data_IF_445959568101
#
_entry.id   IF_445959568101
#
_cell.length_a   1.000
_cell.length_b   1.000
_cell.length_c   1.000
_cell.angle_alpha   90.00
_cell.angle_beta   90.00
_cell.angle_gamma   90.00
#
_symmetry.space_group_name_H-M   'P 1'
#
loop_
_entity.id
_entity.type
_entity.pdbx_description
1 polymer ?
#
# COMPACT_ATOMS: atom_id res chain seq x y z
N UNK A 1 10.69 22.12 -0.88
CA UNK A 1 10.64 20.21 -1.11
C UNK A 1 10.20 19.74 -1.86
N UNK A 2 11.14 19.09 -2.76
CA UNK A 2 10.93 18.12 -4.10
C UNK A 2 9.62 16.89 -3.32
N UNK A 3 8.08 17.30 -4.34
CA UNK A 3 7.71 16.19 -4.04
C UNK A 3 8.55 14.44 -4.82
N UNK A 4 8.20 13.48 -4.76
CA UNK A 4 8.78 12.32 -5.42
C UNK A 4 7.34 12.49 -6.37
N UNK A 5 8.34 12.16 -7.67
CA UNK A 5 7.26 12.34 -8.74
C UNK A 5 6.91 10.86 -8.86
N UNK A 6 6.21 10.76 -8.24
CA UNK A 6 4.74 9.59 -9.02
C UNK A 6 4.32 10.32 -9.58
N UNK A 7 4.93 9.22 -10.83
CA UNK A 7 4.60 9.72 -12.40
C UNK A 7 3.08 9.86 -12.84
N UNK A 8 2.55 11.29 -13.02
CA UNK A 8 1.49 11.78 -12.99
C UNK A 8 0.77 10.95 -14.32
N UNK A 9 1.33 10.31 -15.14
CA UNK A 9 1.09 9.73 -16.19
C UNK A 9 1.45 8.32 -15.99
N UNK A 10 0.98 7.40 -15.52
CA UNK A 10 0.77 6.27 -15.16
C UNK A 10 -0.21 5.83 -15.97
N UNK A 11 -0.23 5.15 -17.01
CA UNK A 11 -1.37 5.27 -18.71
C UNK A 11 -2.62 4.19 -18.11
N UNK A 12 -1.88 3.07 -17.13
CA UNK A 12 -2.03 2.36 -16.49
C UNK A 12 -3.38 2.50 -15.41
N UNK A 13 -3.13 3.26 -14.63
CA UNK A 13 -3.48 3.99 -13.74
C UNK A 13 -4.74 4.73 -14.04
N UNK A 14 -4.86 5.52 -15.35
CA UNK A 14 -5.70 6.43 -15.49
C UNK A 14 -6.90 5.16 -16.09
N UNK A 15 -6.38 4.35 -16.86
CA UNK A 15 -7.68 3.51 -17.55
C UNK A 15 -8.34 2.65 -16.43
N UNK A 16 -7.49 1.97 -15.29
CA UNK A 16 -8.43 1.06 -14.31
C UNK A 16 -9.10 2.39 -13.14
N UNK A 17 -8.94 3.37 -12.97
CA UNK A 17 -9.46 4.66 -12.55
C UNK A 17 -10.86 5.25 -13.14
N UNK A 18 -11.10 5.08 -14.69
CA UNK A 18 -11.79 5.78 -15.38
C UNK A 18 -13.12 4.22 -14.96
N UNK A 19 -12.75 2.93 -15.28
CA UNK A 19 -12.92 1.37 -15.93
C UNK A 19 -13.82 1.27 -13.86
N UNK A 20 -13.05 1.61 -12.98
CA UNK A 20 -13.84 1.49 -11.67
C UNK A 20 -14.91 2.93 -11.47
N UNK A 21 -14.71 4.06 -12.10
CA UNK A 21 -15.63 5.27 -11.95
C UNK A 21 -15.07 6.49 -11.21
N UNK A 22 -13.80 6.13 -10.83
CA UNK A 22 -13.26 6.51 -9.70
C UNK A 22 -12.43 8.01 -10.18
N UNK A 23 -12.33 9.31 -9.59
CA UNK A 23 -11.68 10.15 -9.53
C UNK A 23 -10.03 10.10 -9.05
N UNK A 24 -8.89 11.35 -9.64
CA UNK A 24 -7.90 10.80 -8.87
C UNK A 24 -7.98 10.80 -7.51
N UNK A 25 -8.34 11.43 -6.75
CA UNK A 25 -8.49 11.72 -5.00
C UNK A 25 -9.18 9.95 -4.96
N UNK A 26 -10.62 9.71 -5.40
CA UNK A 26 -11.31 8.64 -4.85
C UNK A 26 -10.32 7.33 -4.85
N UNK A 27 -9.52 7.15 -6.00
CA UNK A 27 -8.48 5.93 -6.08
C UNK A 27 -7.39 5.76 -4.80
N UNK A 28 -6.81 7.04 -5.06
CA UNK A 28 -5.58 7.68 -4.38
C UNK A 28 -6.07 7.05 -2.74
N UNK A 29 -7.38 7.71 -1.97
CA UNK A 29 -8.15 7.42 -1.14
C UNK A 29 -7.90 5.17 -1.19
N UNK A 30 -8.72 5.05 -2.29
CA UNK A 30 -9.12 3.52 -2.30
C UNK A 30 -7.36 2.67 -2.00
N UNK A 31 -6.41 3.18 -2.65
CA UNK A 31 -5.14 2.55 -1.96
C UNK A 31 -4.65 2.70 -1.00
N UNK A 32 -4.79 3.93 -0.19
CA UNK A 32 -5.02 4.63 1.46
C UNK A 32 -5.19 3.54 2.16
N UNK A 33 -6.42 2.79 1.65
CA UNK A 33 -7.79 2.11 2.63
C UNK A 33 -6.50 0.54 2.68
N UNK A 34 -7.01 0.40 1.58
CA UNK A 34 -6.19 -1.31 1.55
C UNK A 34 -4.48 -1.15 2.18
N UNK A 35 -3.51 -0.08 1.92
CA UNK A 35 -2.84 -0.03 2.75
C UNK A 35 -2.85 0.16 4.48
N UNK A 36 -3.47 1.01 4.95
CA UNK A 36 -3.99 0.91 6.49
C UNK A 36 -4.39 -0.44 6.95
N UNK A 37 -5.75 -1.44 6.02
CA UNK A 37 -5.84 -2.98 6.56
C UNK A 37 -4.17 -3.41 6.13
N UNK A 38 -3.38 -3.45 4.71
CA UNK A 38 -2.23 -4.37 4.86
C UNK A 38 -1.07 -3.47 6.33
N UNK A 39 -1.35 -2.79 6.69
CA UNK A 39 -0.53 -2.39 7.80
C UNK A 39 -1.16 -3.25 9.06
N UNK A 40 -2.36 -3.23 9.37
CA UNK A 40 -2.84 -3.79 10.62
C UNK A 40 -2.22 -5.48 10.56
N UNK A 41 -3.23 -6.02 9.42
CA UNK A 41 -2.60 -7.14 9.25
C UNK A 41 -0.95 -8.28 9.43
N UNK A 42 -0.36 -6.80 9.00
CA UNK A 42 1.46 -6.81 9.14
C UNK A 42 1.74 -6.34 11.23
N UNK A 43 0.65 -5.50 11.58
CA UNK A 43 1.06 -5.29 13.25
C UNK A 43 0.88 -6.01 13.51
N UNK A 44 -0.22 -6.93 13.28
CA UNK A 44 -0.64 -8.54 14.02
C UNK A 44 0.23 -9.34 14.19
N UNK A 45 0.69 -9.58 12.54
CA UNK A 45 1.87 -10.67 12.42
C UNK A 45 3.20 -10.28 12.90
N UNK A 46 3.61 -9.69 12.95
CA UNK A 46 4.84 -8.86 13.34
C UNK A 46 4.99 -8.58 14.63
N UNK A 47 3.49 -7.65 16.09
CA UNK A 47 3.65 -7.60 16.56
C UNK A 47 4.37 -5.96 16.67
N UNK A 48 4.49 -5.44 15.52
CA UNK A 48 4.20 -3.89 15.87
C UNK A 48 3.14 -3.17 16.29
N UNK A 49 2.82 -1.99 16.19
CA UNK A 49 1.75 -1.16 16.31
C UNK A 49 1.23 -0.62 15.35
N UNK A 50 0.40 -0.64 15.03
CA UNK A 50 -0.24 -0.28 13.53
C UNK A 50 -0.37 1.24 12.88
N UNK A 51 0.16 2.05 14.15
CA UNK A 51 -0.05 3.53 13.95
C UNK A 51 1.04 4.02 13.61
N UNK A 52 2.02 3.36 14.08
CA UNK A 52 4.05 3.23 13.54
C UNK A 52 3.93 2.69 12.32
N UNK A 53 3.31 1.82 11.67
CA UNK A 53 3.23 1.31 10.43
C UNK A 53 2.65 2.72 9.46
N UNK A 54 1.30 2.66 9.73
CA UNK A 54 0.34 3.45 8.72
C UNK A 54 1.39 5.29 8.44
N UNK A 55 1.99 5.83 9.89
CA UNK A 55 2.17 7.06 9.76
C UNK A 55 4.22 7.06 8.84
N UNK A 56 4.43 5.54 8.46
CA UNK A 56 5.34 5.88 7.76
C UNK A 56 6.00 5.77 6.97
N UNK A 57 6.33 7.21 6.37
CA UNK A 57 6.24 7.73 4.83
C UNK A 57 6.97 6.35 3.66
N UNK A 58 7.98 5.89 4.89
CA UNK A 58 9.05 4.83 4.09
C UNK A 58 8.22 3.99 3.35
N UNK A 59 7.29 3.51 4.26
CA UNK A 59 6.50 2.07 4.43
C UNK A 59 5.47 1.85 3.15
N UNK A 60 4.95 3.46 3.62
CA UNK A 60 3.70 3.75 2.42
C UNK A 60 4.42 4.20 0.57
N UNK A 61 5.35 4.40 0.51
CA UNK A 61 6.61 4.63 -0.86
C UNK A 61 6.38 3.49 -1.32
N UNK A 62 7.15 2.36 -0.74
CA UNK A 62 7.33 1.13 -0.83
C UNK A 62 6.02 0.54 -1.13
N UNK A 63 5.06 0.66 -0.51
CA UNK A 63 3.56 0.04 -1.32
C UNK A 63 2.83 0.11 -2.52
N UNK A 64 2.76 1.78 -2.49
CA UNK A 64 2.33 2.48 -3.82
C UNK A 64 2.75 1.59 -4.81
N UNK A 65 4.36 1.51 -4.46
CA UNK A 65 5.53 0.42 -5.94
C UNK A 65 4.79 -0.55 -6.12
N UNK A 66 4.79 -1.51 -5.03
CA UNK A 66 4.02 -2.64 -4.65
C UNK A 66 2.43 -3.29 -5.49
N UNK A 67 1.96 -1.95 -5.53
CA UNK A 67 0.44 -1.52 -5.69
C UNK A 67 0.19 -1.22 -7.13
N UNK A 68 1.46 -0.55 -7.87
CA UNK A 68 2.02 -0.14 -9.54
C UNK A 68 1.98 -1.49 -9.46
N UNK A 69 2.89 -1.85 -9.79
CA UNK A 69 3.13 -3.31 -10.17
C UNK A 69 2.14 -4.64 -9.93
N UNK A 70 2.12 -5.26 -8.85
CA UNK A 70 1.46 -6.59 -8.76
C UNK A 70 -0.23 -6.16 -8.95
N UNK A 71 -0.64 -4.95 -8.73
CA UNK A 71 -2.09 -4.88 -9.09
C UNK A 71 -2.04 -3.63 -10.52
N UNK A 72 -1.59 -2.75 -10.79
CA UNK A 72 -2.62 -1.75 -11.62
C UNK A 72 -1.19 -2.35 -12.88
N UNK A 73 -0.22 -3.05 -12.83
CA UNK A 73 0.53 -3.36 -13.86
C UNK A 73 -0.21 -5.11 -14.40
N UNK A 74 -0.75 -5.46 -13.35
CA UNK A 74 -1.33 -6.88 -13.77
C UNK A 74 -2.52 -6.67 -14.19
N UNK A 75 -3.47 -5.85 -13.36
CA UNK A 75 -5.09 -5.82 -14.11
C UNK A 75 -4.85 -5.38 -15.56
N UNK A 76 -3.85 -4.53 -15.96
CA UNK A 76 -4.21 -4.33 -17.55
C UNK A 76 -3.21 -5.52 -18.55
N UNK A 77 -2.51 -6.18 -17.97
CA UNK A 77 -1.79 -7.47 -18.26
C UNK A 77 -3.02 -8.45 -18.70
N UNK A 78 -3.95 -8.70 -17.43
CA UNK A 78 -4.98 -9.81 -17.78
C UNK A 78 -6.27 -9.09 -17.98
N UNK A 79 -6.75 -8.13 -18.09
CA UNK A 79 -7.63 -7.28 -18.07
C UNK A 79 -7.72 -6.25 -18.96
N UNK A 80 -6.81 -5.86 -19.58
CA UNK A 80 -6.41 -4.28 -20.29
C UNK A 80 -7.37 -4.43 -21.32
N UNK A 81 -7.39 -5.55 -21.99
CA UNK A 81 -8.38 -5.30 -23.48
C UNK A 81 -9.96 -5.06 -22.84
N UNK A 82 -10.40 -5.98 -21.33
CA UNK A 82 -11.44 -5.76 -21.01
C UNK A 82 -12.10 -4.28 -20.69
N UNK A 83 -11.02 -3.39 -20.09
CA UNK A 83 -10.96 -2.47 -19.37
C UNK A 83 -11.30 -1.17 -20.93
N UNK A 84 -10.52 -1.37 -21.67
CA UNK A 84 -11.08 -0.62 -22.71
C UNK A 84 -12.23 -0.48 -23.66
N UNK A 85 -12.33 -1.69 -23.55
CA UNK A 85 -13.99 -1.60 -23.92
C UNK A 85 -15.23 -1.44 -23.30
N UNK A 86 -14.77 -0.94 -22.71
CA UNK A 86 -15.74 0.36 -21.29
C UNK A 86 -17.03 -0.72 -21.06
N UNK A 87 -17.05 -1.73 -20.52
CA UNK A 87 -18.17 -2.72 -20.05
C UNK A 87 -19.32 -2.70 -19.08
N UNK A 88 -20.83 -2.57 -19.64
CA UNK A 88 -21.36 -1.44 -18.84
C UNK A 88 -21.47 -2.43 -17.13
N UNK A 89 -21.18 -1.67 -15.79
CA UNK A 89 -21.66 -2.49 -15.06
C UNK A 89 -20.64 -3.93 -14.77
N UNK A 90 -19.16 -3.48 -15.07
CA UNK A 90 -18.06 -4.18 -14.57
C UNK A 90 -17.21 -3.50 -13.46
N UNK A 91 -17.87 -2.46 -13.02
CA UNK A 91 -16.88 -1.56 -12.01
C UNK A 91 -16.41 -2.93 -10.98
N UNK A 92 -17.91 -3.59 -10.16
CA UNK A 92 -17.95 -4.35 -8.90
C UNK A 92 -16.84 -5.61 -9.30
N UNK A 93 -16.94 -5.99 -10.68
CA UNK A 93 -16.34 -7.12 -10.81
C UNK A 93 -14.62 -6.71 -11.33
N UNK A 94 -14.21 -5.54 -11.30
CA UNK A 94 -12.73 -4.68 -11.63
C UNK A 94 -12.71 -4.82 -10.29
N UNK A 95 -13.15 -4.23 -8.81
CA UNK A 95 -13.03 -3.72 -7.64
C UNK A 95 -12.61 -5.25 -7.10
N UNK A 96 -13.24 -6.56 -7.61
CA UNK A 96 -13.05 -7.93 -7.18
C UNK A 96 -11.47 -7.92 -7.13
N UNK A 97 -10.91 -8.18 -8.05
CA UNK A 97 -9.72 -8.34 -8.81
C UNK A 97 -8.74 -7.69 -7.96
N UNK A 98 -9.32 -5.88 -8.45
CA UNK A 98 -8.20 -5.06 -7.73
C UNK A 98 -8.11 -5.99 -6.11
N UNK A 99 -8.97 -6.24 -5.39
CA UNK A 99 -9.25 -6.83 -4.38
C UNK A 99 -8.20 -8.07 -4.03
N UNK A 100 -8.51 -9.19 -5.06
CA UNK A 100 -7.81 -10.05 -5.00
C UNK A 100 -6.39 -9.94 -5.34
N UNK A 101 -6.02 -9.15 -6.30
CA UNK A 101 -4.79 -8.65 -5.79
C UNK A 101 -3.48 -8.04 -5.08
N UNK A 102 -4.67 -7.39 -4.60
CA UNK A 102 -4.39 -6.37 -3.33
C UNK A 102 -3.87 -7.44 -1.78
N UNK A 103 -4.72 -8.69 -1.81
CA UNK A 103 -4.38 -9.37 -0.45
C UNK A 103 -3.11 -9.93 -1.03
N UNK A 104 -2.72 -10.20 -2.13
CA UNK A 104 -1.46 -10.69 -2.53
C UNK A 104 0.25 -9.77 -1.85
N UNK A 105 -0.34 -8.66 -1.87
CA UNK A 105 0.56 -7.61 -1.45
C UNK A 105 1.26 -8.28 -0.12
N UNK A 106 0.11 -8.60 1.07
CA UNK A 106 0.36 -9.29 2.32
C UNK A 106 1.92 -10.41 2.27
N UNK A 107 2.29 -10.78 0.94
CA UNK A 107 3.48 -11.80 1.20
C UNK A 107 4.27 -10.92 0.97
N UNK A 108 4.69 -9.98 0.42
CA UNK A 108 6.00 -9.07 -0.13
C UNK A 108 6.35 -7.68 0.91
N UNK A 109 5.73 -8.20 2.16
CA UNK A 109 6.15 -7.36 3.33
C UNK A 109 7.86 -7.22 3.64
N UNK A 110 8.55 -5.84 3.40
CA UNK A 110 9.58 -5.28 3.26
C UNK A 110 10.38 -5.64 4.90
N UNK A 111 9.86 -6.20 5.12
CA UNK A 111 10.61 -6.27 7.24
C UNK A 111 12.00 -5.50 7.55
N UNK A 112 12.55 -5.65 6.61
CA UNK A 112 13.89 -4.76 6.88
C UNK A 112 13.79 -3.26 6.44
N UNK A 113 12.81 -3.15 5.97
CA UNK A 113 12.66 -1.56 6.34
C UNK A 113 11.75 -0.80 7.18
N UNK A 114 11.71 -1.49 8.14
CA UNK A 114 10.80 -1.23 9.44
C UNK A 114 12.72 -1.71 10.85
N UNK A 115 12.70 -0.47 11.43
CA UNK A 115 13.90 -0.21 11.88
C UNK A 115 13.14 -0.60 13.44
N UNK A 116 13.79 -2.38 13.61
CA UNK A 116 13.65 -2.05 15.54
C UNK A 116 13.87 -1.13 16.24
N UNK A 117 12.79 -0.74 17.00
CA UNK A 117 13.33 0.14 18.44
C UNK A 117 14.31 -0.46 18.65
N UNK A 118 15.50 0.19 19.05
CA UNK A 118 16.93 0.14 19.34
C UNK A 118 16.28 -0.05 21.08
N UNK A 119 16.95 -1.17 21.78
CA UNK A 119 17.16 -1.24 22.85
C UNK A 119 17.23 -0.49 23.94
N UNK A 120 15.92 0.20 25.10
CA UNK A 120 16.43 0.90 25.77
C UNK A 120 17.87 0.85 26.61
N UNK A 121 18.97 1.56 26.58
CA UNK A 121 19.86 1.10 27.71
C UNK A 121 19.23 0.99 28.87
N UNK A 122 20.21 -0.08 29.47
CA UNK A 122 19.34 -0.34 30.83
C UNK A 122 19.42 0.60 31.79
N UNK A 123 19.12 1.03 32.82
CA UNK A 123 19.01 1.97 33.66
C UNK A 123 20.31 1.78 34.55
N UNK A 124 21.56 2.80 34.51
CA UNK A 124 22.26 2.64 35.12
C UNK A 124 21.88 3.18 36.96
N UNK A 125 22.15 1.98 37.41
CA UNK A 125 21.75 1.91 39.13
C UNK A 125 22.44 2.78 39.67
N UNK A 126 22.38 3.81 39.77
CA UNK A 126 23.43 4.55 41.05
C UNK A 126 23.36 4.14 41.96
N UNK A 127 24.55 3.80 42.86
CA UNK A 127 24.53 3.48 43.95
C UNK A 127 25.24 4.06 44.67
N UNK A 128 24.27 5.39 45.43
CA UNK A 128 24.87 6.53 46.27
C UNK A 128 25.16 5.96 47.60
N UNK A 129 26.51 5.75 47.78
CA UNK A 129 26.64 4.87 49.38
C UNK A 129 27.15 6.50 50.10
N UNK A 130 26.46 6.89 50.78
CA UNK A 130 26.58 7.45 51.74
C UNK A 130 27.74 7.60 52.85
#
# INVERSE_FOLDING_TARGET
MKTINNNPNNPNRFLIKRALGYNDWGYDNLIHQFFVTWCEAMALKFFHKDRDLISNETLYNYYQRQWQILVETRMIQEYGGYLQNNIQDSAQTYYKFIYEFAMELENYYPASLIKQPKPKPKPQYQFNLN
#
